data_IF_440908250567
#
_entry.id   IF_440908250567
#
_cell.length_a   1.000
_cell.length_b   1.000
_cell.length_c   1.000
_cell.angle_alpha   90.00
_cell.angle_beta   90.00
_cell.angle_gamma   90.00
#
_symmetry.space_group_name_H-M   'P 1'
#
loop_
_entity.id
_entity.type
_entity.pdbx_description
1 polymer ?
#
# COMPACT_ATOMS: atom_id res chain seq x y z
N UNK A 1 -11.86 -5.12 9.14
CA UNK A 1 -10.80 -5.30 9.23
C UNK A 1 -10.97 -4.81 11.27
N UNK A 2 -11.01 -6.48 11.65
CA UNK A 2 -11.41 -6.30 13.24
C UNK A 2 -10.18 -6.26 13.81
N UNK A 3 -8.63 -6.28 13.06
CA UNK A 3 -7.70 -5.94 14.11
C UNK A 3 -7.50 -4.26 14.17
N UNK A 4 -7.78 -3.24 13.27
CA UNK A 4 -7.74 -2.19 13.09
C UNK A 4 -8.54 -1.20 13.96
N UNK A 5 -9.80 -1.97 14.31
CA UNK A 5 -10.93 -2.00 14.78
C UNK A 5 -10.20 -1.91 16.17
N UNK A 6 -10.24 -2.75 16.94
CA UNK A 6 -10.06 -3.60 18.21
C UNK A 6 -8.63 -2.63 18.44
N UNK A 7 -8.14 -2.37 17.81
CA UNK A 7 -6.83 -1.27 18.25
C UNK A 7 -7.33 -0.06 18.69
N UNK A 8 -8.31 0.76 17.78
CA UNK A 8 -8.85 1.78 18.22
C UNK A 8 -9.50 2.01 18.79
N UNK A 9 -10.35 0.53 18.94
CA UNK A 9 -11.14 0.79 20.82
C UNK A 9 -9.96 0.51 21.79
N UNK A 10 -9.00 -0.34 21.82
CA UNK A 10 -8.12 0.08 23.01
C UNK A 10 -7.35 1.06 22.91
N UNK A 11 -6.97 1.95 22.02
CA UNK A 11 -6.09 2.80 22.14
C UNK A 11 -6.56 4.32 21.84
N UNK A 12 -7.55 4.68 21.73
CA UNK A 12 -8.62 5.40 20.89
C UNK A 12 -8.34 6.75 21.97
N UNK A 13 -8.69 6.16 23.42
CA UNK A 13 -8.32 7.60 24.41
C UNK A 13 -7.22 7.64 24.37
N UNK A 14 -6.20 7.38 24.34
CA UNK A 14 -4.99 7.74 24.08
C UNK A 14 -4.60 8.62 23.08
N UNK A 15 -5.49 8.67 21.73
CA UNK A 15 -5.25 9.41 20.32
C UNK A 15 -4.83 9.10 19.59
N UNK A 16 -5.05 7.74 20.03
CA UNK A 16 -4.74 6.36 18.84
C UNK A 16 -5.66 6.43 17.47
N UNK A 17 -5.66 6.69 16.17
CA UNK A 17 -6.50 6.80 15.03
C UNK A 17 -5.84 6.19 13.87
N UNK A 18 -5.77 5.05 13.71
CA UNK A 18 -5.95 4.02 12.65
C UNK A 18 -6.68 4.62 11.09
N UNK A 19 -6.16 5.46 9.92
CA UNK A 19 -6.82 5.60 8.80
C UNK A 19 -6.87 4.65 8.08
N UNK A 20 -7.67 4.20 7.33
CA UNK A 20 -7.71 3.21 7.01
C UNK A 20 -8.16 3.37 5.72
N UNK A 21 -7.86 2.95 4.56
CA UNK A 21 -7.63 3.46 3.12
C UNK A 21 -7.83 2.43 1.44
N UNK A 22 -8.57 2.31 1.33
CA UNK A 22 -9.03 1.16 0.22
C UNK A 22 -8.75 1.69 -1.24
N UNK A 23 -7.47 1.21 -1.49
CA UNK A 23 -7.35 1.35 -3.27
C UNK A 23 -8.24 0.31 -4.63
N UNK A 24 -9.17 0.63 -4.29
CA UNK A 24 -10.12 -0.21 -5.11
C UNK A 24 -10.45 1.06 -6.17
N UNK A 25 -10.86 0.39 -7.23
CA UNK A 25 -11.59 0.80 -8.44
C UNK A 25 -12.67 1.78 -8.57
N UNK A 26 -13.50 1.70 -7.58
CA UNK A 26 -14.50 2.62 -7.26
C UNK A 26 -15.52 2.02 -5.48
N UNK A 27 -15.87 2.81 -5.41
CA UNK A 27 -16.42 3.12 -4.00
C UNK A 27 -17.41 2.12 -3.63
N UNK A 28 -18.26 1.24 -5.08
CA UNK A 28 -19.03 0.23 -5.16
C UNK A 28 -18.21 -1.00 -4.41
N UNK A 29 -16.81 -1.02 -5.24
CA UNK A 29 -16.03 -2.16 -4.93
C UNK A 29 -15.64 -2.60 -3.35
N UNK A 30 -15.22 -1.40 -2.77
CA UNK A 30 -15.20 -1.39 -1.75
C UNK A 30 -15.85 -1.39 -0.69
N UNK A 31 -16.94 -1.18 -1.08
CA UNK A 31 -18.70 -0.69 -0.03
C UNK A 31 -18.82 -2.12 0.79
N UNK A 32 -18.65 -3.24 0.01
CA UNK A 32 -19.35 -4.60 0.65
C UNK A 32 -18.50 -4.93 1.77
N UNK A 33 -17.39 -4.67 1.78
CA UNK A 33 -15.92 -5.16 2.41
C UNK A 33 -16.31 -4.26 4.15
N UNK A 34 -16.56 -2.59 3.55
CA UNK A 34 -16.49 -1.80 4.73
C UNK A 34 -17.84 -2.21 5.03
N UNK A 35 -19.16 -2.06 5.03
CA UNK A 35 -20.31 -2.77 5.00
C UNK A 35 -20.24 -3.87 6.56
N UNK A 36 -19.75 -4.31 5.94
CA UNK A 36 -19.61 -5.59 6.54
C UNK A 36 -18.46 -6.11 7.63
N UNK A 37 -17.66 -4.65 7.78
CA UNK A 37 -16.35 -4.46 8.86
C UNK A 37 -16.79 -3.39 10.32
N UNK A 38 -18.16 -2.98 9.65
CA UNK A 38 -18.71 -1.41 10.76
C UNK A 38 -17.86 -0.68 11.62
N UNK A 39 -17.25 -0.42 10.67
CA UNK A 39 -15.80 0.23 11.60
C UNK A 39 -16.03 1.81 12.04
N UNK A 40 -15.56 2.10 12.92
CA UNK A 40 -15.98 3.37 13.85
C UNK A 40 -15.17 4.30 13.52
N UNK A 41 -13.55 3.34 13.58
CA UNK A 41 -12.43 4.32 12.84
C UNK A 41 -12.28 4.97 11.66
N UNK A 42 -11.82 6.37 11.15
CA UNK A 42 -12.28 6.67 9.50
C UNK A 42 -11.87 5.81 8.48
N UNK A 43 -12.90 5.27 8.00
CA UNK A 43 -12.33 4.36 6.41
C UNK A 43 -12.63 5.49 5.17
N UNK A 44 -11.60 5.12 4.25
CA UNK A 44 -11.54 6.01 3.14
C UNK A 44 -11.34 4.96 2.12
N UNK A 45 -12.04 5.58 1.10
CA UNK A 45 -11.62 4.75 -0.06
C UNK A 45 -10.50 6.20 -1.50
N UNK A 46 -9.53 5.36 -2.25
CA UNK A 46 -8.78 6.28 -2.89
C UNK A 46 -8.83 5.42 -4.23
N UNK A 47 -9.95 5.72 -4.83
CA UNK A 47 -9.96 5.22 -6.46
C UNK A 47 -8.73 5.93 -7.15
N UNK A 48 -8.18 6.51 -7.16
CA UNK A 48 -6.83 7.17 -7.89
C UNK A 48 -5.77 7.18 -7.58
N UNK A 49 -5.66 6.47 -6.40
CA UNK A 49 -3.95 6.04 -6.06
C UNK A 49 -3.54 7.13 -5.48
N UNK A 50 -4.20 8.11 -5.22
CA UNK A 50 -3.41 9.43 -4.63
C UNK A 50 -2.52 9.49 -3.76
N UNK A 51 -3.19 8.57 -2.41
CA UNK A 51 -1.77 8.12 -1.09
C UNK A 51 -1.37 7.28 -2.02
N UNK A 52 -1.06 6.46 -2.34
CA UNK A 52 -0.04 5.48 -2.84
C UNK A 52 0.77 6.49 -3.58
N UNK A 53 0.67 7.78 -4.16
CA UNK A 53 1.29 8.04 -4.80
C UNK A 53 2.16 9.55 -4.29
N UNK A 54 1.33 10.15 -3.24
CA UNK A 54 2.25 10.60 -2.46
C UNK A 54 3.16 10.25 -1.31
N UNK A 55 2.71 9.16 -0.69
CA UNK A 55 3.50 8.10 -0.19
C UNK A 55 4.55 7.78 -0.55
N UNK A 56 4.57 7.09 -1.20
CA UNK A 56 5.23 6.67 -2.15
C UNK A 56 5.27 5.15 -2.11
N UNK A 57 3.98 4.80 -1.97
CA UNK A 57 3.70 3.28 -1.25
C UNK A 57 3.62 2.24 -2.54
N UNK A 58 4.20 1.24 -2.56
CA UNK A 58 4.53 0.08 -4.00
C UNK A 58 3.97 -0.80 -3.52
N UNK A 59 3.16 -1.41 -2.66
CA UNK A 59 2.20 -2.49 -2.36
C UNK A 59 0.99 -2.42 -0.90
N UNK A 60 0.56 -3.39 -1.17
CA UNK A 60 -0.66 -3.59 0.08
C UNK A 60 -0.49 -4.90 0.70
N UNK A 61 -0.99 -4.98 1.62
CA UNK A 61 -1.11 -4.02 2.88
C UNK A 61 0.31 -3.24 3.15
N UNK A 62 0.03 -2.15 3.45
CA UNK A 62 1.07 -1.28 3.60
C UNK A 62 0.15 0.02 4.51
N UNK A 63 1.35 0.02 5.91
CA UNK A 63 1.46 0.93 6.64
C UNK A 63 2.54 1.93 7.16
N UNK A 64 2.58 3.63 7.73
CA UNK A 64 2.56 4.60 7.78
C UNK A 64 2.18 4.87 9.11
N UNK A 65 3.53 5.28 9.96
CA UNK A 65 2.61 6.20 11.40
C UNK A 65 3.43 7.52 11.38
N UNK A 66 2.30 8.28 11.82
CA UNK A 66 2.66 9.87 11.23
C UNK A 66 2.25 9.92 13.33
N UNK A 67 3.26 11.05 13.38
CA UNK A 67 2.57 11.38 15.11
C UNK A 67 1.77 12.82 15.20
N UNK A 68 1.53 13.31 16.46
CA UNK A 68 1.04 14.65 16.69
C UNK A 68 1.27 15.90 15.68
N UNK A 69 2.76 16.09 15.56
CA UNK A 69 2.82 17.15 14.54
C UNK A 69 2.73 17.19 13.10
N UNK A 70 2.31 15.78 13.08
CA UNK A 70 1.86 15.53 11.02
C UNK A 70 3.39 14.61 10.31
N UNK A 71 4.03 14.15 11.44
CA UNK A 71 5.44 14.23 10.69
C UNK A 71 5.32 12.39 10.84
N UNK A 72 5.89 11.73 9.95
CA UNK A 72 6.14 10.50 9.48
C UNK A 72 7.37 9.45 10.28
N UNK A 73 6.50 9.16 11.64
CA UNK A 73 7.83 8.53 12.65
C UNK A 73 8.34 6.94 11.91
N UNK A 74 7.48 6.23 11.25
CA UNK A 74 7.71 5.12 10.64
C UNK A 74 7.04 5.23 8.84
N UNK A 75 8.47 4.75 8.57
CA UNK A 75 7.53 5.34 6.94
C UNK A 75 7.17 3.63 6.28
N UNK A 76 6.67 3.73 4.96
CA UNK A 76 5.76 2.62 4.21
C UNK A 76 6.92 1.32 5.06
N UNK A 77 5.88 0.27 5.61
CA UNK A 77 5.80 -0.82 5.50
C UNK A 77 5.45 -1.93 5.34
N UNK A 78 5.55 -2.96 5.10
CA UNK A 78 4.09 -4.30 4.57
C UNK A 78 4.14 -5.02 5.81
N UNK A 79 2.91 -4.60 6.49
CA UNK A 79 2.80 -5.19 8.02
C UNK A 79 1.53 -5.55 8.06
N UNK A 80 0.78 -6.41 8.80
CA UNK A 80 -0.33 -7.37 8.65
C UNK A 80 -0.31 -7.44 9.68
N UNK A 81 -2.41 -7.13 9.90
CA UNK A 81 -3.19 -7.23 11.23
C UNK A 81 -2.84 -8.68 11.97
N UNK A 82 -3.04 -9.62 11.11
CA UNK A 82 -3.03 -11.07 11.21
C UNK A 82 -2.31 -12.35 11.01
N UNK A 83 -1.92 -13.39 11.08
CA UNK A 83 -1.01 -14.22 10.87
C UNK A 83 -1.77 -14.83 9.93
N UNK A 84 -2.89 -14.75 9.39
CA UNK A 84 -3.51 -15.66 8.46
C UNK A 84 -3.39 -16.22 6.89
N UNK A 85 -1.91 -15.71 6.84
CA UNK A 85 -0.92 -15.75 5.13
C UNK A 85 0.42 -15.72 5.47
N UNK A 86 0.89 -15.96 7.10
CA UNK A 86 2.16 -16.26 7.34
C UNK A 86 2.68 -16.34 6.27
N UNK A 87 2.26 -18.17 6.10
CA UNK A 87 3.01 -18.77 5.00
C UNK A 87 3.53 -17.97 3.67
N UNK A 88 2.91 -17.26 3.71
CA UNK A 88 3.22 -16.50 2.28
C UNK A 88 4.42 -15.57 2.29
N UNK A 89 4.08 -14.15 3.14
CA UNK A 89 4.49 -13.67 3.32
C UNK A 89 5.39 -13.37 4.82
N UNK A 90 5.61 -14.16 5.58
CA UNK A 90 6.28 -14.62 6.69
C UNK A 90 6.90 -13.52 8.07
N UNK A 91 5.97 -12.94 7.82
CA UNK A 91 6.07 -11.97 8.85
C UNK A 91 4.63 -11.92 9.64
N UNK A 92 5.43 -12.43 11.22
CA UNK A 92 3.82 -12.48 12.38
C UNK A 92 3.40 -10.91 12.70
N UNK A 93 2.38 -10.89 12.94
CA UNK A 93 1.43 -9.51 13.00
C UNK A 93 2.05 -9.27 14.66
N UNK A 94 2.49 -10.36 15.60
CA UNK A 94 2.32 -10.02 17.25
C UNK A 94 3.45 -8.60 17.10
N UNK A 95 4.84 -8.89 16.60
CA UNK A 95 5.44 -8.02 17.21
C UNK A 95 5.25 -6.39 16.49
N UNK A 96 4.58 -6.16 15.66
CA UNK A 96 4.27 -4.82 15.05
C UNK A 96 2.99 -4.30 15.56
N UNK A 97 2.05 -5.59 16.44
CA UNK A 97 1.27 -4.78 17.05
C UNK A 97 1.67 -4.33 18.57
N UNK A 98 2.45 -5.10 19.18
CA UNK A 98 3.15 -4.40 20.22
C UNK A 98 3.78 -3.42 20.01
N UNK A 99 4.20 -3.03 19.02
CA UNK A 99 4.89 -1.63 18.50
C UNK A 99 4.05 -0.66 18.60
N UNK A 100 2.91 -0.72 18.24
CA UNK A 100 1.80 0.25 17.60
C UNK A 100 1.56 0.85 19.41
N UNK A 101 1.20 -0.48 20.08
CA UNK A 101 1.27 0.13 21.44
C UNK A 101 1.63 0.68 22.53
N UNK A 102 3.28 0.16 22.11
CA UNK A 102 4.47 0.68 23.24
C UNK A 102 4.34 2.57 22.66
N UNK A 103 4.23 2.30 21.20
CA UNK A 103 4.46 3.69 20.80
C UNK A 103 3.59 4.96 21.25
N UNK A 104 2.19 4.47 21.25
CA UNK A 104 1.12 5.31 21.66
C UNK A 104 1.54 5.22 23.14
N UNK A 105 1.33 4.22 24.11
CA UNK A 105 1.89 4.72 25.40
C UNK A 105 2.95 5.27 26.13
N UNK A 106 4.00 5.24 25.20
CA UNK A 106 5.62 5.49 25.88
C UNK A 106 6.23 6.27 24.83
N UNK A 107 5.89 6.52 23.67
CA UNK A 107 6.51 7.29 22.97
C UNK A 107 7.35 6.63 22.08
N UNK A 108 7.66 5.22 22.23
CA UNK A 108 9.00 4.21 21.72
C UNK A 108 8.44 4.22 20.63
N UNK A 109 9.07 4.58 19.41
CA UNK A 109 8.87 4.30 18.10
C UNK A 109 10.24 3.02 17.60
N UNK A 110 9.34 2.19 17.61
CA UNK A 110 10.65 0.49 17.54
C UNK A 110 11.09 0.43 16.05
N UNK A 111 12.79 0.74 15.56
CA UNK A 111 13.22 1.45 14.22
C UNK A 111 13.91 0.64 13.77
N UNK A 112 13.52 -1.01 13.84
CA UNK A 112 14.05 -1.91 13.33
C UNK A 112 14.71 -2.44 12.05
N UNK A 113 14.16 -1.36 10.42
CA UNK A 113 14.68 -1.72 9.69
C UNK A 113 14.45 -0.26 8.73
N UNK A 114 14.15 1.11 8.98
CA UNK A 114 13.69 1.57 8.06
C UNK A 114 13.14 3.18 8.79
N UNK A 115 14.63 4.29 9.00
CA UNK A 115 13.68 5.98 9.70
C UNK A 115 13.39 6.80 8.02
N UNK A 116 12.53 7.89 8.64
CA UNK A 116 11.74 8.87 7.15
C UNK A 116 13.51 9.14 6.41
N UNK A 117 14.78 9.68 7.26
CA UNK A 117 15.42 10.33 6.54
C UNK A 117 16.18 9.16 5.28
N UNK A 118 15.92 7.91 5.97
CA UNK A 118 16.84 6.78 4.91
C UNK A 118 15.66 6.58 3.56
N UNK A 119 14.58 7.26 3.29
CA UNK A 119 13.95 7.15 2.29
C UNK A 119 14.57 7.99 1.00
N UNK A 120 15.08 7.87 0.14
CA UNK A 120 15.25 8.51 -1.27
C UNK A 120 13.94 8.44 -2.13
N UNK A 121 14.03 10.02 -2.99
CA UNK A 121 12.93 10.04 -3.43
C UNK A 121 13.18 9.37 -4.91
N UNK A 122 11.62 9.56 -4.81
CA UNK A 122 11.66 8.23 -6.39
C UNK A 122 12.31 8.56 -7.66
N UNK A 123 13.00 7.31 -8.27
CA UNK A 123 13.73 7.70 -9.24
C UNK A 123 12.22 8.66 -10.49
N UNK A 124 12.86 8.71 -11.15
CA UNK A 124 12.68 9.68 -12.92
C UNK A 124 11.65 8.71 -13.70
N UNK A 125 11.81 7.14 -13.84
CA UNK A 125 11.37 6.49 -13.90
C UNK A 125 9.82 5.90 -13.09
N UNK A 126 9.76 5.59 -11.91
CA UNK A 126 8.84 5.56 -10.85
C UNK A 126 7.99 6.80 -10.50
N UNK A 127 8.35 8.22 -11.07
CA UNK A 127 7.56 9.29 -11.33
C UNK A 127 6.69 9.32 -12.58
N UNK A 128 7.44 8.56 -13.71
CA UNK A 128 6.75 8.97 -15.05
C UNK A 128 5.40 7.73 -14.83
N UNK A 129 5.86 6.78 -13.86
CA UNK A 129 5.28 5.32 -14.22
C UNK A 129 3.65 5.85 -13.46
N UNK A 130 3.64 6.70 -12.36
CA UNK A 130 2.43 7.41 -11.58
C UNK A 130 2.19 8.01 -12.45
N UNK A 131 2.70 9.04 -13.36
CA UNK A 131 2.12 9.92 -14.54
C UNK A 131 1.48 9.08 -15.57
N UNK A 132 1.76 7.83 -16.10
CA UNK A 132 1.42 6.83 -17.23
C UNK A 132 0.18 6.34 -16.26
N UNK A 133 0.43 5.99 -15.04
CA UNK A 133 -0.63 5.26 -14.32
C UNK A 133 -2.17 6.34 -14.43
N UNK A 134 -1.74 7.37 -13.93
CA UNK A 134 -2.90 8.31 -13.86
C UNK A 134 -3.34 9.09 -15.24
N UNK A 135 -2.71 8.93 -16.20
CA UNK A 135 -3.69 9.03 -17.58
C UNK A 135 -4.34 7.83 -17.97
N UNK A 136 -4.11 6.69 -17.78
CA UNK A 136 -4.82 5.56 -17.92
C UNK A 136 -5.79 5.82 -17.22
N UNK A 137 -6.20 6.04 -15.91
CA UNK A 137 -6.96 5.84 -15.51
C UNK A 137 -8.02 7.03 -15.61
N UNK A 138 -7.33 8.40 -16.01
CA UNK A 138 -8.39 9.22 -16.71
C UNK A 138 -8.87 9.10 -18.13
N UNK A 139 -8.50 7.92 -18.92
CA UNK A 139 -8.84 7.87 -19.92
C UNK A 139 -9.84 6.33 -19.88
N UNK A 140 -9.45 5.50 -18.77
CA UNK A 140 -10.59 4.82 -18.57
C UNK A 140 -11.89 5.21 -18.24
N UNK A 141 -12.04 6.87 -17.31
CA UNK A 141 -12.93 6.83 -16.95
C UNK A 141 -13.51 7.91 -18.15
N UNK A 142 -12.92 7.73 -19.26
CA UNK A 142 -13.58 8.43 -20.01
C UNK A 142 -14.14 7.43 -21.71
N UNK A 143 -14.34 5.96 -21.08
CA UNK A 143 -14.42 4.81 -21.82
C UNK A 143 -13.57 4.24 -22.49
N UNK A 144 -12.04 4.78 -23.18
CA UNK A 144 -10.78 4.80 -23.86
C UNK A 144 -10.27 3.72 -23.24
N UNK A 145 -10.38 2.26 -23.24
CA UNK A 145 -10.15 1.17 -22.66
C UNK A 145 -8.72 0.47 -23.38
N UNK A 146 -8.75 1.15 -24.82
CA UNK A 146 -7.80 0.42 -25.34
C UNK A 146 -6.33 2.00 -25.55
N UNK A 147 -6.63 2.97 -25.33
CA UNK A 147 -5.39 4.24 -24.83
C UNK A 147 -5.37 4.04 -23.40
N UNK A 148 -6.06 3.42 -22.46
CA UNK A 148 -5.95 3.28 -21.06
C UNK A 148 -4.82 2.31 -20.65
N UNK A 149 -5.17 1.03 -21.61
CA UNK A 149 -4.38 -0.59 -21.30
C UNK A 149 -3.04 0.05 -21.62
N UNK A 150 -2.89 1.15 -22.69
CA UNK A 150 -1.39 1.24 -22.98
C UNK A 150 -0.39 1.40 -22.37
N UNK A 151 -1.49 2.76 -21.87
CA UNK A 151 -0.66 3.55 -20.56
C UNK A 151 -0.65 2.87 -18.82
N UNK A 152 -1.36 1.68 -18.69
CA UNK A 152 -1.31 1.43 -17.85
C UNK A 152 -0.35 -0.17 -17.68
N UNK A 153 -0.23 -0.43 -19.16
CA UNK A 153 1.26 -1.47 -19.22
C UNK A 153 2.13 -0.60 -19.49
N UNK A 154 2.34 -0.02 -19.59
CA UNK A 154 3.68 1.62 -19.67
C UNK A 154 3.92 1.91 -17.95
N UNK A 155 2.89 2.35 -17.06
CA UNK A 155 3.44 2.34 -15.83
C UNK A 155 4.20 1.33 -15.34
N UNK A 156 3.03 -0.20 -15.79
CA UNK A 156 4.31 -1.15 -15.07
C UNK A 156 5.57 -1.77 -15.38
N UNK A 157 5.74 -1.50 -17.02
CA UNK A 157 7.06 -1.57 -17.30
C UNK A 157 8.43 -0.13 -16.58
N UNK A 158 7.76 1.02 -15.89
CA UNK A 158 8.45 1.12 -15.88
C UNK A 158 9.23 1.50 -14.00
N UNK A 159 7.90 0.67 -13.50
CA UNK A 159 7.88 0.16 -12.46
C UNK A 159 7.43 -1.06 -12.15
N UNK A 160 8.58 -2.24 -12.48
CA UNK A 160 8.03 -3.51 -12.22
C UNK A 160 7.16 -4.14 -11.02
N UNK A 161 8.01 -3.39 -9.79
CA UNK A 161 7.86 -3.45 -8.37
C UNK A 161 7.11 -3.02 -7.81
N UNK A 162 6.54 -2.54 -8.59
CA UNK A 162 5.20 -1.27 -8.02
C UNK A 162 3.66 -2.15 -7.76
N UNK A 163 3.59 -2.45 -6.61
CA UNK A 163 2.15 -3.77 -6.72
C UNK A 163 0.84 -2.48 -6.73
N UNK A 164 0.80 -1.63 -6.87
CA UNK A 164 -0.26 -0.44 -6.81
C UNK A 164 -0.68 -0.12 -8.06
N UNK A 165 0.37 -0.08 -8.86
CA UNK A 165 0.07 0.54 -10.09
C UNK A 165 -0.36 -1.43 -11.35
N UNK A 166 0.88 -2.33 -10.46
CA UNK A 166 0.46 -3.55 -11.43
C UNK A 166 -0.89 -4.55 -11.39
N UNK A 167 -1.10 -4.74 -9.88
CA UNK A 167 -2.08 -5.77 -9.44
C UNK A 167 -3.03 -4.71 -9.19
N UNK A 168 -3.37 -3.18 -8.95
CA UNK A 168 -3.79 -2.07 -8.68
C UNK A 168 -4.98 -1.58 -9.37
N UNK A 169 -4.01 -1.90 -11.41
CA UNK A 169 -4.89 -2.13 -12.14
C UNK A 169 -5.67 -2.90 -12.60
N UNK A 170 -5.27 -4.15 -12.53
CA UNK A 170 -6.30 -5.79 -12.58
C UNK A 170 -7.88 -5.59 -12.93
N UNK A 171 -8.56 -4.81 -11.99
CA UNK A 171 -9.82 -4.86 -11.60
C UNK A 171 -10.41 -3.69 -12.71
N UNK A 172 -9.58 -2.25 -12.40
CA UNK A 172 -9.52 -1.38 -13.47
C UNK A 172 -9.86 -2.43 -15.16
N UNK A 173 -9.09 -3.16 -15.39
CA UNK A 173 -8.94 -3.68 -16.82
C UNK A 173 -9.97 -5.25 -16.75
N UNK A 174 -10.47 -5.30 -16.06
CA UNK A 174 -11.84 -6.58 -15.87
C UNK A 174 -11.57 -7.78 -15.49
N UNK A 175 -9.85 -7.62 -15.11
CA UNK A 175 -9.18 -9.11 -14.62
C UNK A 175 -9.29 -9.20 -12.73
N UNK A 176 -8.64 -10.26 -11.95
CA UNK A 176 -8.90 -11.01 -11.13
C UNK A 176 -7.65 -10.54 -10.66
N UNK A 177 -7.67 -9.80 -9.52
CA UNK A 177 -6.29 -9.48 -8.83
C UNK A 177 -5.57 -10.59 -8.04
N UNK A 178 -6.49 -11.44 -7.85
CA UNK A 178 -6.26 -12.80 -7.37
C UNK A 178 -5.80 -14.00 -8.48
N UNK A 179 -6.50 -13.60 -9.94
CA UNK A 179 -6.18 -14.89 -10.80
C UNK A 179 -5.31 -15.48 -11.44
N UNK A 180 -4.84 -16.27 -12.53
CA UNK A 180 -3.85 -16.39 -12.79
C UNK A 180 -2.68 -15.77 -13.29
N UNK A 181 -3.11 -14.44 -14.14
CA UNK A 181 -2.17 -13.36 -14.19
C UNK A 181 -1.32 -13.08 -13.07
N UNK A 182 -2.58 -12.50 -11.64
CA UNK A 182 -1.06 -11.79 -10.66
C UNK A 182 -0.58 -12.94 -10.27
N UNK A 183 -0.79 -14.45 -10.41
CA UNK A 183 0.04 -15.62 -9.66
C UNK A 183 1.80 -15.48 -10.33
N UNK A 184 1.50 -15.18 -12.62
CA UNK A 184 2.34 -15.01 -13.37
C UNK A 184 2.87 -13.72 -12.62
N UNK A 185 2.55 -13.09 -12.32
CA UNK A 185 3.14 -11.43 -11.34
C UNK A 185 4.07 -12.02 -10.34
N UNK A 186 3.43 -12.39 -9.07
CA UNK A 186 3.95 -13.05 -7.85
C UNK A 186 5.21 -13.93 -8.30
N UNK A 187 4.93 -14.57 -9.32
CA UNK A 187 6.26 -15.67 -9.57
C UNK A 187 7.42 -14.54 -10.02
N UNK A 188 7.15 -13.82 -11.12
CA UNK A 188 8.18 -12.66 -11.74
C UNK A 188 8.65 -12.13 -10.64
N UNK A 189 8.24 -11.37 -9.72
CA UNK A 189 8.98 -10.82 -8.83
C UNK A 189 9.54 -11.54 -7.30
N UNK A 190 8.89 -12.95 -7.20
CA UNK A 190 9.66 -13.81 -6.33
C UNK A 190 11.28 -13.64 -7.45
N UNK A 191 11.05 -14.47 -8.28
CA UNK A 191 12.00 -14.57 -9.12
C UNK A 191 13.28 -13.62 -9.15
N UNK A 192 12.55 -12.39 -9.24
CA UNK A 192 13.84 -10.89 -8.58
C UNK A 192 13.98 -10.87 -7.37
N UNK A 193 13.79 -11.79 -6.07
CA UNK A 193 13.73 -11.22 -5.35
C UNK A 193 13.07 -11.00 -4.03
N UNK A 194 11.58 -11.01 -4.48
CA UNK A 194 10.40 -9.86 -3.51
C UNK A 194 11.03 -8.62 -2.95
N UNK A 195 11.16 -8.06 -4.44
CA UNK A 195 11.77 -6.57 -3.55
C UNK A 195 10.48 -5.71 -2.68
N UNK A 196 11.18 -5.48 -1.54
CA UNK A 196 10.23 -4.35 -0.76
C UNK A 196 10.40 -2.95 -0.64
N UNK A 197 10.29 -2.39 0.36
CA UNK A 197 10.73 -1.08 0.52
C UNK A 197 11.93 -0.95 1.05
N UNK A 198 12.54 -1.52 1.48
CA UNK A 198 13.76 -1.53 1.53
C UNK A 198 15.26 -1.37 0.86
N UNK A 199 14.85 -2.87 -0.32
CA UNK A 199 15.75 -2.93 -1.29
C UNK A 199 15.43 -1.44 -2.59
N UNK A 200 14.19 -1.23 -2.67
CA UNK A 200 14.33 -0.23 -3.61
C UNK A 200 14.63 0.80 -3.00
N UNK A 201 15.03 1.77 -1.75
CA UNK A 201 15.42 2.18 -1.50
C UNK A 201 17.31 2.20 -1.41
N UNK A 202 17.25 0.97 -1.16
CA UNK A 202 18.76 0.76 -1.56
C UNK A 202 19.10 0.89 -3.61
N UNK A 203 18.46 0.24 -4.21
CA UNK A 203 18.48 1.02 -5.29
C UNK A 203 18.66 1.92 -5.83
N UNK A 204 17.62 2.94 -6.05
CA UNK A 204 17.43 4.59 -5.62
C UNK A 204 18.73 5.47 -5.64
N UNK A 205 19.25 4.80 -4.36
CA UNK A 205 21.31 4.92 -3.59
C UNK A 205 22.51 4.75 -4.24
N UNK A 206 22.13 3.80 -5.49
CA UNK A 206 23.30 2.91 -5.78
C UNK A 206 22.69 3.84 -7.42
N UNK A 207 21.78 4.33 -7.83
CA UNK A 207 21.73 5.08 -9.13
C UNK A 207 22.09 6.82 -9.00
#
# INVERSE_FOLDING_TARGET
MPVWQALYEELGDEGFVPITIALDESAEAAKPYIEKAEPTHPSLIDTEHVVAHRYGMINVPTVVWIDEEGRVVRPNAAEYGSDMFLQFHGRESGPFLEAVRAWVKTGEVATDEMVPSTMPPPTADEEMARAEWAIAWFLHQRGDSVAAAQHFDRAGELSPDDWTIRRGSMPIRGQNPMGPEFFELAKDWESRGKLGYADMAARRRSD
#
